data_IF_222579946170
#
_entry.id   IF_222579946170
#
_cell.length_a   1.000
_cell.length_b   1.000
_cell.length_c   1.000
_cell.angle_alpha   90.00
_cell.angle_beta   90.00
_cell.angle_gamma   90.00
#
_symmetry.space_group_name_H-M   'P 1'
#
loop_
_entity.id
_entity.type
_entity.pdbx_description
1 polymer ?
#
# COMPACT_ATOMS: atom_id res chain seq x y z
N UNK A 1 33.48 -12.82 -36.20
CA UNK A 1 32.48 -12.86 -35.46
C UNK A 1 31.37 -12.12 -35.17
N UNK A 2 30.05 -12.29 -35.71
CA UNK A 2 29.12 -11.42 -35.49
C UNK A 2 28.40 -11.43 -34.47
N UNK A 3 28.26 -9.26 -34.35
CA UNK A 3 27.91 -8.62 -33.14
C UNK A 3 26.26 -8.83 -33.09
N UNK A 4 25.84 -9.26 -33.80
CA UNK A 4 24.00 -9.40 -33.59
C UNK A 4 23.64 -9.94 -32.53
N UNK A 5 24.24 -11.46 -32.10
CA UNK A 5 23.87 -11.85 -30.70
C UNK A 5 23.77 -11.46 -29.37
N UNK A 6 24.49 -10.35 -29.71
CA UNK A 6 24.93 -9.56 -28.30
C UNK A 6 23.68 -8.32 -27.86
N UNK A 7 23.04 -7.97 -28.40
CA UNK A 7 22.26 -7.09 -28.32
C UNK A 7 20.85 -7.78 -27.71
N UNK A 8 20.16 -8.45 -28.45
CA UNK A 8 19.32 -9.12 -27.42
C UNK A 8 19.03 -9.29 -25.74
N UNK A 9 20.33 -10.08 -25.90
CA UNK A 9 20.43 -10.47 -24.68
C UNK A 9 20.26 -9.53 -23.07
N UNK A 10 20.68 -8.34 -23.63
CA UNK A 10 20.18 -7.53 -22.63
C UNK A 10 19.13 -6.81 -22.24
N UNK A 11 18.53 -6.77 -23.51
CA UNK A 11 16.82 -6.51 -23.43
C UNK A 11 15.54 -7.65 -22.54
N UNK A 12 16.49 -8.80 -23.19
CA UNK A 12 15.05 -9.61 -22.31
C UNK A 12 15.62 -9.46 -20.77
N UNK A 13 16.91 -9.00 -20.27
CA UNK A 13 17.06 -9.52 -18.64
C UNK A 13 16.21 -8.09 -17.87
N UNK A 14 16.04 -6.87 -18.63
CA UNK A 14 15.58 -5.89 -18.29
C UNK A 14 14.23 -6.37 -17.87
N UNK A 15 13.62 -6.64 -18.68
CA UNK A 15 12.25 -6.72 -18.77
C UNK A 15 11.32 -7.80 -17.79
N UNK A 16 12.45 -9.07 -17.95
CA UNK A 16 12.05 -10.16 -16.80
C UNK A 16 12.69 -9.60 -15.26
N UNK A 17 13.36 -8.63 -15.08
CA UNK A 17 13.68 -7.80 -14.00
C UNK A 17 12.73 -6.84 -13.51
N UNK A 18 11.66 -6.38 -14.47
CA UNK A 18 10.94 -5.43 -13.85
C UNK A 18 9.54 -6.27 -13.35
N UNK A 19 9.27 -7.40 -14.26
CA UNK A 19 7.79 -8.03 -14.09
C UNK A 19 8.11 -8.29 -12.33
N UNK A 20 9.34 -9.14 -11.89
CA UNK A 20 9.94 -9.87 -10.45
C UNK A 20 9.45 -8.13 -9.43
N UNK A 21 9.94 -7.43 -9.77
CA UNK A 21 10.13 -6.21 -8.73
C UNK A 21 8.10 -5.63 -8.69
N UNK A 22 7.75 -5.74 -9.60
CA UNK A 22 5.80 -5.58 -9.49
C UNK A 22 5.42 -6.78 -8.88
N UNK A 23 6.27 -8.27 -9.30
CA UNK A 23 5.57 -9.35 -8.55
C UNK A 23 5.66 -9.11 -6.79
N UNK A 24 6.84 -8.71 -6.87
CA UNK A 24 7.42 -8.58 -5.81
C UNK A 24 6.41 -7.28 -4.85
N UNK A 25 6.17 -6.76 -4.94
CA UNK A 25 5.37 -5.38 -4.45
C UNK A 25 3.79 -5.64 -4.44
N UNK A 26 3.58 -6.68 -5.23
CA UNK A 26 1.87 -7.10 -5.02
C UNK A 26 2.23 -8.08 -3.89
N UNK A 27 3.10 -8.85 -3.73
CA UNK A 27 3.28 -9.98 -2.92
C UNK A 27 3.38 -9.05 -1.51
N UNK A 28 4.22 -8.34 -1.45
CA UNK A 28 4.24 -7.54 -0.06
C UNK A 28 2.90 -6.87 0.11
N UNK A 29 2.20 -6.17 -0.60
CA UNK A 29 1.09 -5.64 -0.71
C UNK A 29 0.08 -6.67 -0.30
N UNK A 30 -0.47 -8.14 -0.63
CA UNK A 30 -0.99 -8.93 -0.37
C UNK A 30 -0.25 -9.59 1.11
N UNK A 31 0.53 -9.49 1.62
CA UNK A 31 1.22 -9.66 3.11
C UNK A 31 1.21 -8.83 4.11
N UNK A 32 0.30 -7.18 3.82
CA UNK A 32 -0.27 -6.71 4.45
C UNK A 32 -1.86 -6.81 4.33
N UNK A 33 -2.66 -7.37 3.43
CA UNK A 33 -4.01 -7.84 3.56
C UNK A 33 -4.28 -9.16 4.33
N UNK A 34 -3.25 -10.11 4.54
CA UNK A 34 -2.81 -11.11 5.07
C UNK A 34 -3.07 -11.06 6.77
N UNK A 35 -2.15 -10.42 7.13
CA UNK A 35 -1.96 -9.66 8.44
C UNK A 35 -2.98 -9.57 9.68
N UNK A 36 -4.25 -8.95 8.86
CA UNK A 36 -5.53 -9.02 9.73
C UNK A 36 -5.71 -9.90 10.46
N UNK A 37 -5.77 -11.05 10.24
CA UNK A 37 -5.91 -12.67 10.85
C UNK A 37 -5.55 -12.65 11.82
N UNK A 38 -4.37 -12.30 12.14
CA UNK A 38 -3.29 -12.23 13.35
C UNK A 38 -4.02 -12.01 14.67
N UNK A 39 -5.18 -10.68 14.32
CA UNK A 39 -6.09 -10.52 15.18
C UNK A 39 -7.42 -10.79 15.34
N UNK A 40 -7.38 -11.98 14.51
CA UNK A 40 -8.61 -12.74 14.77
C UNK A 40 -8.89 -13.63 15.02
N UNK A 41 -7.46 -14.60 15.36
CA UNK A 41 -7.28 -15.67 15.70
C UNK A 41 -7.37 -16.91 17.61
N UNK A 42 -7.60 -14.91 18.05
CA UNK A 42 -8.55 -15.56 19.60
C UNK A 42 -10.41 -15.03 19.43
N UNK A 43 -11.20 -16.00 19.73
CA UNK A 43 -12.93 -15.66 19.64
C UNK A 43 -12.53 -14.04 20.55
N UNK A 44 -13.12 -12.85 20.71
CA UNK A 44 -13.51 -11.53 21.10
C UNK A 44 -14.48 -12.26 22.31
N UNK A 45 -14.11 -11.90 23.55
CA UNK A 45 -14.78 -12.23 24.89
C UNK A 45 -16.10 -11.12 25.23
N UNK A 46 -15.29 -9.63 25.05
CA UNK A 46 -16.17 -8.91 25.24
C UNK A 46 -16.54 -7.69 24.02
N UNK A 47 -17.43 -7.19 23.77
CA UNK A 47 -17.97 -5.86 22.81
C UNK A 47 -16.71 -4.76 22.70
N UNK A 48 -16.61 -4.58 23.78
CA UNK A 48 -15.01 -3.52 23.64
C UNK A 48 -14.05 -4.28 22.61
N UNK A 49 -13.90 -5.46 22.84
CA UNK A 49 -12.29 -6.48 22.47
C UNK A 49 -13.13 -6.27 20.51
N UNK A 50 -14.36 -7.26 20.34
CA UNK A 50 -14.73 -7.31 19.26
C UNK A 50 -14.44 -5.15 18.61
N UNK A 51 -15.18 -4.18 18.99
CA UNK A 51 -14.58 -2.68 18.10
C UNK A 51 -13.27 -2.70 18.17
N UNK A 52 -12.53 -3.21 18.51
CA UNK A 52 -10.90 -3.35 19.01
C UNK A 52 -10.10 -4.07 17.70
N UNK A 53 -10.32 -5.29 17.54
CA UNK A 53 -10.34 -5.76 16.70
C UNK A 53 -10.61 -5.96 15.45
N UNK A 54 -12.07 -5.13 15.12
CA UNK A 54 -12.77 -4.82 14.13
C UNK A 54 -11.68 -3.58 13.07
N UNK A 55 -11.72 -2.59 14.02
CA UNK A 55 -10.96 -1.16 14.24
C UNK A 55 -9.59 -1.58 13.68
N UNK A 56 -8.70 -2.32 14.37
CA UNK A 56 -7.68 -2.90 14.08
C UNK A 56 -7.18 -3.47 12.65
N UNK A 57 -8.17 -4.51 12.24
CA UNK A 57 -8.25 -4.79 10.64
C UNK A 57 -8.58 -4.36 9.74
N UNK A 58 -9.67 -3.11 10.14
CA UNK A 58 -9.50 -1.67 8.92
C UNK A 58 -8.07 -0.99 9.05
N UNK A 59 -8.18 -0.72 10.16
CA UNK A 59 -6.51 -0.14 10.10
C UNK A 59 -5.65 -0.55 8.90
N UNK A 60 -5.63 -1.81 9.49
CA UNK A 60 -4.46 -2.74 8.72
C UNK A 60 -3.99 -2.85 7.51
N UNK A 61 -5.64 -2.93 6.80
CA UNK A 61 -6.02 -2.41 5.59
C UNK A 61 -5.94 -1.66 4.82
N UNK A 62 -6.32 -0.44 5.18
CA UNK A 62 -6.36 0.98 4.97
C UNK A 62 -4.50 1.05 5.22
N UNK A 63 -3.80 1.13 5.88
CA UNK A 63 -2.35 1.53 6.40
C UNK A 63 -1.77 0.54 5.12
N UNK A 64 -1.75 -0.54 4.47
CA UNK A 64 -1.68 -1.39 2.87
C UNK A 64 -1.35 -0.48 2.12
N UNK A 65 -2.65 -0.06 1.34
CA UNK A 65 -3.05 0.86 0.92
C UNK A 65 -2.88 1.75 0.21
N UNK A 66 -2.03 2.76 1.60
CA UNK A 66 -1.86 3.90 1.74
C UNK A 66 -0.31 3.37 1.70
N UNK A 67 0.91 2.19 1.48
CA UNK A 67 2.11 1.90 1.30
C UNK A 67 1.86 1.97 -0.27
N UNK A 68 0.76 1.18 -0.78
CA UNK A 68 1.23 0.56 -1.78
C UNK A 68 0.69 1.92 -3.00
N UNK A 69 -0.10 3.25 -2.49
CA UNK A 69 -0.01 4.40 -3.18
C UNK A 69 1.12 4.89 -3.17
N UNK A 70 1.91 5.18 -2.39
CA UNK A 70 3.39 6.09 -1.73
C UNK A 70 4.53 5.22 -2.99
N UNK A 71 3.95 3.67 -3.29
CA UNK A 71 4.90 3.09 -3.66
C UNK A 71 5.03 3.71 -5.67
N UNK A 72 3.71 3.34 -5.41
CA UNK A 72 3.36 3.35 -7.17
C UNK A 72 3.92 5.32 -7.62
N UNK A 73 3.58 6.32 -6.61
CA UNK A 73 3.56 7.43 -7.03
C UNK A 73 5.32 7.59 -7.31
N UNK A 74 5.87 7.34 -6.22
CA UNK A 74 7.18 6.94 -6.36
C UNK A 74 7.91 6.25 -7.86
N UNK A 75 7.24 5.38 -8.38
CA UNK A 75 7.98 5.07 -9.40
C UNK A 75 6.75 6.19 -10.81
N UNK A 76 5.85 6.90 -10.11
CA UNK A 76 5.95 7.78 -10.70
C UNK A 76 6.50 9.15 -11.51
N UNK A 77 7.05 9.29 -10.38
CA UNK A 77 8.40 10.61 -10.32
C UNK A 77 9.42 10.18 -10.92
N UNK A 78 10.13 8.44 -10.91
CA UNK A 78 10.93 8.02 -11.76
C UNK A 78 11.20 8.11 -13.33
N UNK A 79 9.91 7.48 -13.39
CA UNK A 79 9.48 7.86 -15.00
C UNK A 79 9.02 8.70 -15.84
N UNK A 80 8.66 9.54 -14.80
CA UNK A 80 7.97 11.41 -15.52
C UNK A 80 9.47 12.29 -16.61
N UNK A 81 10.58 11.32 -16.48
CA UNK A 81 11.41 11.87 -17.14
C UNK A 81 11.27 12.58 -18.34
N UNK A 82 11.28 14.02 -18.41
CA UNK A 82 11.60 14.67 -19.71
C UNK A 82 9.52 14.74 -20.36
N UNK A 83 8.84 14.70 -19.23
CA UNK A 83 7.34 14.72 -19.70
C UNK A 83 6.59 15.25 -18.74
N UNK A 84 6.78 17.36 -18.59
CA UNK A 84 5.54 17.92 -17.69
C UNK A 84 4.54 17.25 -17.54
N UNK A 85 3.80 16.67 -18.16
CA UNK A 85 2.68 16.80 -18.45
C UNK A 85 2.56 15.24 -17.04
N UNK A 86 3.77 14.19 -17.16
CA UNK A 86 3.52 12.70 -16.03
C UNK A 86 4.31 13.68 -14.65
N UNK A 87 4.92 14.93 -14.66
CA UNK A 87 4.93 14.84 -13.53
C UNK A 87 4.17 15.99 -12.81
N UNK A 88 3.34 16.26 -13.78
CA UNK A 88 1.73 16.76 -13.08
C UNK A 88 1.16 15.83 -12.48
N UNK A 89 0.97 14.73 -13.11
CA UNK A 89 0.13 13.85 -12.73
C UNK A 89 0.74 13.13 -11.04
N UNK A 90 2.35 13.14 -11.33
CA UNK A 90 2.91 13.01 -9.93
C UNK A 90 2.52 13.37 -8.61
N UNK A 91 2.45 15.05 -8.84
CA UNK A 91 2.00 15.91 -8.23
C UNK A 91 0.73 15.40 -7.50
N UNK A 92 -0.48 15.33 -8.61
CA UNK A 92 -1.95 15.08 -8.14
C UNK A 92 -1.97 14.14 -7.10
N UNK A 93 -1.27 12.93 -7.53
CA UNK A 93 -1.14 11.62 -6.73
C UNK A 93 -0.71 12.01 -5.89
N UNK A 94 0.57 12.40 -5.08
CA UNK A 94 0.80 12.52 -3.81
C UNK A 94 -0.11 13.55 -2.85
N UNK A 95 -0.11 14.34 -3.44
CA UNK A 95 -1.85 15.30 -2.98
C UNK A 95 -2.48 14.38 -2.21
N UNK A 96 -3.48 14.00 -3.24
CA UNK A 96 -4.56 12.81 -2.91
C UNK A 96 -3.56 11.42 -1.93
N UNK A 97 -2.45 10.80 -1.85
CA UNK A 97 -2.23 9.96 -0.91
C UNK A 97 -1.58 10.48 0.29
N UNK A 98 -1.46 11.98 0.31
CA UNK A 98 -0.85 12.77 1.77
C UNK A 98 -2.82 13.22 2.60
N UNK A 99 -3.51 13.25 1.60
CA UNK A 99 -4.77 13.37 1.94
C UNK A 99 -5.52 11.85 2.57
N UNK A 100 -5.30 10.96 1.84
CA UNK A 100 -5.46 9.17 2.32
C UNK A 100 -4.69 8.96 3.99
N UNK A 101 -3.49 9.48 3.93
CA UNK A 101 -2.42 9.32 4.96
C UNK A 101 -3.50 10.10 6.28
N UNK A 102 -3.84 11.23 6.35
CA UNK A 102 -3.83 11.96 7.19
C UNK A 102 -5.46 11.25 7.47
N UNK A 103 -6.65 11.10 6.74
CA UNK A 103 -7.39 10.50 7.21
C UNK A 103 -6.81 9.15 8.14
N UNK A 104 -6.33 8.30 7.88
CA UNK A 104 -5.86 7.52 8.00
C UNK A 104 -5.09 6.99 9.71
N UNK A 105 -4.90 8.66 9.78
CA UNK A 105 -4.00 9.00 11.16
C UNK A 105 -5.21 9.37 11.81
N UNK A 106 -6.17 9.96 11.11
CA UNK A 106 -7.79 9.98 11.98
C UNK A 106 -8.92 9.40 12.65
N UNK A 107 -8.49 8.41 11.77
CA UNK A 107 -8.83 7.27 11.65
C UNK A 107 -9.12 6.52 13.64
N UNK A 108 -7.77 6.24 14.10
CA UNK A 108 -7.50 6.41 15.37
C UNK A 108 -8.38 6.79 16.39
N UNK A 109 -8.66 7.72 16.47
CA UNK A 109 -9.83 8.75 17.09
C UNK A 109 -10.60 8.25 17.58
N UNK A 110 -11.56 7.40 16.57
CA UNK A 110 -12.65 7.21 16.81
C UNK A 110 -13.53 5.95 17.83
N UNK A 111 -11.96 4.76 17.80
CA UNK A 111 -11.75 4.05 18.47
C UNK A 111 -12.67 4.37 20.09
N UNK A 112 -11.74 4.95 20.67
CA UNK A 112 -12.30 5.58 21.86
C UNK A 112 -14.00 5.99 22.16
N UNK A 113 -14.22 7.12 20.98
CA UNK A 113 -15.49 7.21 21.08
C UNK A 113 -16.16 6.34 20.92
N UNK A 114 -15.87 5.03 20.20
CA UNK A 114 -17.22 4.17 20.07
C UNK A 114 -17.45 3.23 21.50
N UNK A 115 -16.07 3.08 21.86
CA UNK A 115 -15.93 2.46 23.01
C UNK A 115 -17.06 2.68 23.73
N UNK A 116 -16.40 4.48 24.37
CA UNK A 116 -17.26 4.97 25.04
C UNK A 116 -19.15 5.15 24.88
N UNK A 117 -19.48 5.15 24.45
CA UNK A 117 -20.96 5.41 23.31
C UNK A 117 -21.26 3.81 23.93
N UNK A 118 -20.56 2.81 23.82
CA UNK A 118 -21.25 1.39 24.28
C UNK A 118 -21.04 1.35 25.46
N UNK A 119 -20.40 2.17 26.38
CA UNK A 119 -20.56 1.71 28.00
C UNK A 119 -18.92 0.48 27.58
N UNK A 120 -18.17 0.47 27.18
CA UNK A 120 -17.18 -0.39 26.84
C UNK A 120 -16.01 -0.32 27.28
#
# INVERSE_FOLDING_TARGET
MHPARRSAGWMQTRFFVMKKKLLSLILTGLGILVLPNAALGAEPKTIGELVTKISNALYSAMSGIVLIAWIVIAFLYLTAWGSPEKLKTAHHAVIWAAVGTAILVLYKSIEPIIKNALGV
#
